data_IF_322665324391
#
_entry.id   IF_322665324391
#
_cell.length_a   1.000
_cell.length_b   1.000
_cell.length_c   1.000
_cell.angle_alpha   90.00
_cell.angle_beta   90.00
_cell.angle_gamma   90.00
#
_symmetry.space_group_name_H-M   'P 1'
#
loop_
_entity.id
_entity.type
_entity.pdbx_description
1 polymer ?
#
# COMPACT_ATOMS: atom_id res chain seq x y z
N UNK A 1 -29.28 0.81 31.26
CA UNK A 1 -27.78 0.97 30.50
C UNK A 1 -27.79 -0.41 29.63
N UNK A 2 -28.03 0.26 28.58
CA UNK A 2 -27.91 -0.99 27.53
C UNK A 2 -27.00 -0.55 26.46
N UNK A 3 -25.82 -1.31 26.55
CA UNK A 3 -24.50 -1.25 25.96
C UNK A 3 -24.95 -1.81 24.85
N UNK A 4 -24.91 -0.86 23.25
CA UNK A 4 -25.02 -1.41 22.09
C UNK A 4 -23.46 -1.00 21.56
N UNK A 5 -23.48 -2.63 21.66
CA UNK A 5 -21.63 -3.26 20.61
C UNK A 5 -22.50 -2.93 19.28
N UNK A 6 -21.92 -1.77 18.89
CA UNK A 6 -21.71 -1.42 17.45
C UNK A 6 -20.65 -2.29 16.61
N UNK A 7 -21.35 -3.18 16.01
CA UNK A 7 -20.64 -4.27 15.44
C UNK A 7 -19.44 -3.65 15.03
N UNK A 8 -18.10 -3.68 14.93
CA UNK A 8 -16.70 -3.21 14.80
C UNK A 8 -16.85 -3.45 13.01
N UNK A 9 -16.63 -2.22 12.29
CA UNK A 9 -16.62 -2.51 10.53
C UNK A 9 -15.42 -2.80 10.87
N UNK A 10 -14.84 -3.73 9.47
CA UNK A 10 -13.41 -3.53 9.15
C UNK A 10 -12.92 -3.04 7.47
N UNK A 11 -12.17 -3.06 7.06
CA UNK A 11 -11.85 -2.43 5.92
C UNK A 11 -10.20 -2.69 6.04
N UNK A 12 -10.19 -3.85 4.84
CA UNK A 12 -8.50 -3.90 4.18
C UNK A 12 -8.07 -2.64 3.31
N UNK A 13 -7.25 -2.12 4.09
CA UNK A 13 -6.18 -0.98 2.88
C UNK A 13 -5.17 -1.48 2.28
N UNK A 14 -5.03 -1.38 1.03
CA UNK A 14 -4.23 -1.38 0.01
C UNK A 14 -3.28 0.21 -0.18
N UNK A 15 -2.31 -0.04 0.42
CA UNK A 15 -1.43 1.44 0.25
C UNK A 15 0.25 0.49 -0.85
N UNK A 16 0.54 1.74 -1.61
CA UNK A 16 1.56 1.71 -2.53
C UNK A 16 2.75 3.21 -2.38
N UNK A 17 3.79 3.03 -1.87
CA UNK A 17 4.45 4.10 -2.05
C UNK A 17 5.48 4.22 -3.04
N UNK A 18 5.42 5.27 -3.93
CA UNK A 18 6.49 5.43 -5.43
C UNK A 18 7.53 6.11 -4.57
N UNK A 19 8.60 5.55 -4.78
CA UNK A 19 9.89 5.84 -3.90
C UNK A 19 10.55 7.12 -4.74
N UNK A 20 10.27 7.82 -5.58
CA UNK A 20 10.66 8.68 -7.05
C UNK A 20 9.95 10.31 -6.66
N UNK A 21 8.62 9.72 -6.64
CA UNK A 21 7.49 11.02 -6.32
C UNK A 21 7.38 10.93 -4.94
N UNK A 22 7.61 9.98 -4.06
CA UNK A 22 6.75 9.79 -2.58
C UNK A 22 5.53 9.70 -2.38
N UNK A 23 4.38 9.58 -3.42
CA UNK A 23 3.15 9.27 -3.71
C UNK A 23 3.50 8.28 -2.93
N UNK A 24 1.87 8.51 -2.05
CA UNK A 24 1.52 7.61 -1.13
C UNK A 24 0.08 6.96 -1.79
N UNK A 25 0.02 5.67 -2.57
CA UNK A 25 -1.57 5.38 -3.14
C UNK A 25 -2.56 4.15 -2.52
N UNK A 26 -3.34 4.73 -1.55
CA UNK A 26 -4.41 4.04 -0.96
C UNK A 26 -5.69 3.85 -1.38
N UNK A 27 -6.06 2.67 -1.02
CA UNK A 27 -7.47 1.91 -1.76
C UNK A 27 -8.09 0.79 -0.43
N UNK A 28 -9.21 1.54 -0.22
CA UNK A 28 -9.82 0.79 1.07
C UNK A 28 -10.93 -0.41 -0.17
N UNK A 29 -10.85 -1.26 0.83
CA UNK A 29 -11.72 -2.40 0.07
C UNK A 29 -12.39 -3.53 1.12
N UNK A 30 -13.36 -4.31 1.12
CA UNK A 30 -14.27 -5.04 2.02
C UNK A 30 -12.92 -6.57 1.88
N UNK A 31 -12.44 -6.78 0.98
CA UNK A 31 -11.94 -7.66 1.10
C UNK A 31 -10.58 -7.83 0.70
N UNK A 32 -9.62 -8.52 1.10
CA UNK A 32 -7.73 -8.95 0.53
C UNK A 32 -7.49 -9.88 0.14
N UNK A 33 -8.47 -10.60 -1.30
CA UNK A 33 -8.09 -11.57 -1.93
C UNK A 33 -7.24 -11.33 -2.69
N UNK A 34 -6.81 -12.39 -3.74
CA UNK A 34 -5.93 -12.47 -4.59
C UNK A 34 -6.49 -11.46 -5.88
N UNK A 35 -7.70 -11.50 -6.32
CA UNK A 35 -8.12 -10.92 -6.85
C UNK A 35 -8.56 -9.30 -6.78
N UNK A 36 -8.80 -8.38 -5.30
CA UNK A 36 -8.82 -7.48 -5.00
C UNK A 36 -7.44 -6.79 -5.51
N UNK A 37 -6.66 -7.51 -4.99
CA UNK A 37 -5.03 -7.13 -4.81
C UNK A 37 -4.58 -7.14 -6.55
N UNK A 38 -4.73 -7.99 -7.04
CA UNK A 38 -4.33 -7.65 -8.88
C UNK A 38 -5.13 -6.54 -9.37
N UNK A 39 -6.46 -6.44 -8.91
CA UNK A 39 -7.30 -5.08 -9.36
C UNK A 39 -6.88 -4.28 -9.05
N UNK A 40 -6.08 -3.93 -7.79
CA UNK A 40 -5.20 -2.52 -7.32
C UNK A 40 -3.81 -2.22 -8.07
N UNK A 41 -3.17 -3.58 -8.11
CA UNK A 41 -2.28 -3.53 -9.17
C UNK A 41 -2.47 -3.15 -10.48
N UNK A 42 -3.62 -3.74 -11.33
CA UNK A 42 -3.91 -3.42 -12.76
C UNK A 42 -4.19 -1.72 -12.61
N UNK A 43 -4.73 -1.06 -11.88
CA UNK A 43 -5.49 0.35 -11.64
C UNK A 43 -3.89 1.10 -11.07
N UNK A 44 -2.75 0.69 -10.92
CA UNK A 44 -1.74 0.95 -10.60
C UNK A 44 -0.94 0.94 -12.09
N UNK A 45 -0.67 -0.09 -12.62
CA UNK A 45 -0.10 0.08 -13.87
C UNK A 45 -0.97 0.54 -15.20
N UNK A 46 -2.27 0.66 -15.02
CA UNK A 46 -2.97 1.63 -15.71
C UNK A 46 -2.34 3.24 -15.42
N UNK A 47 -2.42 3.55 -14.03
CA UNK A 47 -2.13 4.98 -13.82
C UNK A 47 -0.79 5.42 -14.69
N UNK A 48 0.34 4.35 -13.90
CA UNK A 48 1.62 4.60 -14.59
C UNK A 48 1.52 4.97 -15.79
N UNK A 49 1.07 3.55 -16.60
CA UNK A 49 0.96 4.00 -17.80
C UNK A 49 0.20 5.34 -18.96
N UNK A 50 -0.19 5.70 -18.17
CA UNK A 50 -1.10 7.13 -18.43
C UNK A 50 -0.04 8.10 -18.46
N UNK A 51 0.74 7.56 -17.36
CA UNK A 51 1.73 8.75 -17.22
C UNK A 51 2.80 9.14 -17.87
N UNK A 52 3.21 7.89 -19.12
CA UNK A 52 4.00 7.69 -19.95
C UNK A 52 5.46 6.70 -19.56
N UNK A 53 4.75 6.25 -18.62
CA UNK A 53 5.94 5.14 -18.11
C UNK A 53 5.92 3.90 -18.58
N UNK A 54 7.00 3.11 -19.11
CA UNK A 54 6.97 2.13 -20.02
C UNK A 54 6.89 1.07 -18.69
N UNK A 55 8.07 1.11 -17.88
CA UNK A 55 7.87 -0.45 -17.10
C UNK A 55 7.71 0.61 -15.08
N UNK A 56 7.29 -0.56 -14.72
CA UNK A 56 6.84 -0.56 -12.77
C UNK A 56 7.46 -1.27 -12.23
N UNK A 57 8.60 -1.74 -11.51
CA UNK A 57 8.90 -2.86 -10.63
C UNK A 57 8.15 -2.37 -9.31
N UNK A 58 7.43 -3.57 -8.85
CA UNK A 58 6.89 -3.72 -7.31
C UNK A 58 7.71 -5.16 -6.68
N UNK A 59 7.71 -3.79 -5.67
CA UNK A 59 8.61 -5.00 -4.15
C UNK A 59 7.11 -5.41 -3.25
N UNK A 60 7.26 -6.58 -2.66
CA UNK A 60 6.11 -7.22 -2.21
C UNK A 60 6.96 -8.05 -1.09
N UNK A 61 5.45 -8.04 0.23
CA UNK A 61 5.92 -9.14 0.94
C UNK A 61 5.96 -10.39 0.38
N UNK A 62 5.71 -11.41 1.43
CA UNK A 62 5.70 -12.67 0.96
C UNK A 62 4.37 -13.31 1.58
N UNK A 63 3.36 -12.40 1.38
CA UNK A 63 2.25 -13.10 1.89
C UNK A 63 1.38 -13.65 0.98
N UNK A 64 0.63 -15.14 1.17
CA UNK A 64 0.31 -15.92 0.48
C UNK A 64 -0.83 -15.43 -0.66
N UNK A 65 -1.22 -14.26 -0.58
CA UNK A 65 -2.08 -13.77 -1.30
C UNK A 65 -1.51 -13.11 -2.67
N UNK A 66 -0.40 -12.57 -2.54
CA UNK A 66 0.64 -12.39 -3.72
C UNK A 66 1.28 -13.36 -4.76
N UNK A 67 0.68 -14.55 -4.02
CA UNK A 67 1.57 -15.43 -5.17
C UNK A 67 0.73 -16.15 -6.63
N UNK A 68 0.89 -17.20 -7.29
CA UNK A 68 0.61 -17.54 -8.62
C UNK A 68 -1.32 -16.47 -9.27
N UNK A 69 -1.85 -16.71 -8.16
CA UNK A 69 -3.29 -16.80 -8.13
C UNK A 69 -3.45 -15.61 -8.59
N UNK A 70 -3.12 -14.17 -7.62
CA UNK A 70 -2.83 -12.87 -7.83
C UNK A 70 -1.71 -12.74 -9.15
N UNK A 71 -1.18 -13.04 -9.48
CA UNK A 71 -0.62 -12.86 -11.17
C UNK A 71 -1.05 -13.58 -11.57
N UNK A 72 -1.83 -14.14 -11.95
CA UNK A 72 -2.91 -14.88 -13.10
C UNK A 72 -3.87 -14.03 -13.50
N UNK A 73 -4.39 -13.54 -12.64
CA UNK A 73 -5.65 -12.54 -12.40
C UNK A 73 -5.02 -10.78 -13.29
N UNK A 74 -3.91 -10.68 -11.92
CA UNK A 74 -3.36 -9.19 -12.95
C UNK A 74 -2.80 -9.45 -14.02
N UNK A 75 -2.39 -10.40 -15.16
CA UNK A 75 -2.09 -10.76 -16.56
C UNK A 75 -3.27 -10.77 -17.34
N UNK A 76 -4.41 -11.15 -16.64
CA UNK A 76 -5.92 -11.23 -17.13
C UNK A 76 -6.62 -9.57 -17.84
N UNK A 77 -6.11 -8.76 -16.31
CA UNK A 77 -6.66 -7.48 -15.78
C UNK A 77 -5.59 -6.56 -17.17
N UNK A 78 -4.97 -6.83 -17.03
CA UNK A 78 -3.52 -5.95 -18.11
C UNK A 78 -3.34 -6.61 -19.31
N UNK A 79 -3.92 -7.44 -19.99
CA UNK A 79 -3.65 -8.13 -21.14
C UNK A 79 -3.43 -6.65 -22.23
N UNK A 80 -4.58 -5.63 -21.79
CA UNK A 80 -4.40 -4.37 -22.79
C UNK A 80 -3.26 -3.55 -22.81
N UNK A 81 -2.71 -3.62 -21.53
CA UNK A 81 -1.43 -2.81 -21.12
C UNK A 81 -0.29 -3.07 -22.12
N UNK A 82 0.51 -1.96 -22.43
CA UNK A 82 1.72 -1.83 -22.75
C UNK A 82 2.79 -1.99 -21.77
N UNK A 83 3.06 -1.27 -20.81
CA UNK A 83 3.31 -1.47 -19.96
C UNK A 83 4.25 -2.51 -19.09
N UNK A 84 5.40 -2.83 -18.88
CA UNK A 84 6.23 -3.71 -18.20
C UNK A 84 5.88 -3.75 -16.80
N UNK A 85 5.30 -4.56 -16.04
CA UNK A 85 5.36 -4.73 -14.36
C UNK A 85 6.09 -6.01 -13.75
N UNK A 86 7.11 -5.73 -13.13
CA UNK A 86 7.83 -6.34 -12.35
C UNK A 86 7.35 -6.70 -11.03
N UNK A 87 6.71 -7.69 -10.37
CA UNK A 87 7.06 -8.45 -9.35
C UNK A 87 7.89 -8.65 -8.42
N UNK A 88 8.60 -8.23 -7.27
CA UNK A 88 9.61 -8.46 -6.75
C UNK A 88 8.95 -8.87 -5.21
N UNK A 89 9.56 -10.07 -4.84
CA UNK A 89 9.21 -10.25 -3.66
C UNK A 89 10.48 -10.54 -2.18
N UNK A 90 10.03 -9.81 -1.47
CA UNK A 90 10.96 -9.18 -0.63
C UNK A 90 11.81 -9.96 0.29
N UNK A 91 12.60 -10.24 1.26
CA UNK A 91 12.73 -11.24 2.39
C UNK A 91 12.08 -11.60 3.14
N UNK A 92 11.21 -12.92 3.22
CA UNK A 92 10.81 -13.69 4.47
C UNK A 92 10.88 -13.09 5.86
N UNK A 93 10.33 -12.75 6.72
CA UNK A 93 9.74 -12.60 7.63
C UNK A 93 10.56 -11.03 8.34
N UNK A 94 10.90 -10.51 7.16
CA UNK A 94 11.37 -8.78 7.13
C UNK A 94 10.61 -7.63 7.36
N UNK A 95 9.89 -7.27 7.92
CA UNK A 95 8.60 -6.43 7.78
C UNK A 95 9.57 -5.06 8.30
N UNK A 96 10.81 -5.01 8.92
CA UNK A 96 11.67 -4.06 9.20
C UNK A 96 11.96 -3.65 8.00
N UNK A 97 12.18 -4.07 6.73
CA UNK A 97 12.80 -4.24 5.78
C UNK A 97 11.76 -3.38 4.68
N UNK A 98 10.27 -3.18 5.31
CA UNK A 98 9.17 -2.83 3.96
C UNK A 98 9.05 -1.36 4.67
N UNK A 99 9.25 -0.64 3.87
CA UNK A 99 8.80 1.49 3.84
C UNK A 99 7.54 1.20 4.11
N UNK A 100 6.80 0.18 3.49
CA UNK A 100 5.06 0.38 3.52
C UNK A 100 4.64 0.44 5.01
N UNK A 101 5.42 -1.02 5.52
CA UNK A 101 5.17 -0.39 7.56
C UNK A 101 5.21 0.55 8.16
N UNK A 102 6.23 1.19 7.73
CA UNK A 102 6.85 2.44 8.22
C UNK A 102 5.34 3.39 7.81
N UNK A 103 4.41 3.58 6.68
CA UNK A 103 3.81 4.39 6.73
C UNK A 103 2.48 3.79 7.37
N UNK A 104 2.05 2.68 7.27
CA UNK A 104 0.53 1.95 7.89
C UNK A 104 1.12 2.41 9.25
N UNK A 105 2.18 2.40 9.75
CA UNK A 105 2.53 2.53 11.60
C UNK A 105 2.46 4.42 11.55
N UNK A 106 2.76 5.33 10.60
CA UNK A 106 2.53 6.36 10.94
C UNK A 106 0.52 7.08 10.57
N UNK A 107 -0.04 5.96 9.55
CA UNK A 107 -1.42 6.40 9.53
C UNK A 107 -2.13 5.25 10.60
N UNK A 108 -1.72 4.23 11.54
CA UNK A 108 -2.17 4.27 12.64
C UNK A 108 -1.85 5.26 13.98
N UNK A 109 -0.96 6.29 14.03
CA UNK A 109 -0.24 7.02 14.68
C UNK A 109 -1.49 8.46 14.38
N UNK A 110 -1.38 8.61 13.44
CA UNK A 110 -1.83 9.99 13.40
C UNK A 110 -3.57 10.11 12.61
N UNK A 111 -4.19 8.89 12.69
CA UNK A 111 -5.55 8.62 12.24
C UNK A 111 -6.55 8.25 13.52
N UNK A 112 -5.76 6.90 13.31
CA UNK A 112 -6.30 5.69 14.45
C UNK A 112 -6.54 6.43 16.34
N UNK A 113 -5.48 7.81 16.25
CA UNK A 113 -5.67 8.25 17.87
C UNK A 113 -6.77 9.49 17.55
N UNK A 114 -6.95 9.71 16.51
CA UNK A 114 -8.19 10.80 16.56
C UNK A 114 -9.60 10.04 16.78
N UNK A 115 -10.55 10.65 17.47
CA UNK A 115 -11.76 10.46 18.14
C UNK A 115 -12.66 9.94 16.70
N UNK A 116 -12.48 11.08 16.10
CA UNK A 116 -13.79 11.18 14.77
C UNK A 116 -13.47 10.22 13.34
N UNK A 117 -12.42 9.75 13.48
CA UNK A 117 -12.01 8.31 12.45
C UNK A 117 -12.83 7.36 13.42
N UNK A 118 -12.43 7.50 14.44
CA UNK A 118 -13.25 5.66 15.23
C UNK A 118 -14.78 5.42 14.88
N UNK A 119 -15.27 6.34 14.35
CA UNK A 119 -17.03 6.54 14.34
C UNK A 119 -17.41 6.34 12.60
N UNK A 120 -16.46 6.38 11.85
CA UNK A 120 -17.25 5.66 10.09
C UNK A 120 -15.90 5.46 9.37
N UNK A 121 -15.96 4.15 8.95
CA UNK A 121 -14.58 3.94 7.93
C UNK A 121 -14.64 4.94 7.02
N UNK A 122 -16.12 5.35 6.28
CA UNK A 122 -15.56 6.84 5.44
C UNK A 122 -15.28 8.07 5.70
N UNK A 123 -14.98 8.21 6.70
CA UNK A 123 -14.02 9.09 7.84
C UNK A 123 -12.45 8.67 7.29
N UNK A 124 -12.53 7.49 7.99
CA UNK A 124 -10.85 6.62 8.10
C UNK A 124 -10.43 6.91 6.67
N UNK A 125 -10.92 6.18 5.65
CA UNK A 125 -10.51 6.19 4.35
C UNK A 125 -10.27 7.60 3.59
N UNK A 126 -11.55 9.15 3.88
CA UNK A 126 -11.22 10.22 3.58
C UNK A 126 -9.63 10.71 4.06
N UNK A 127 -9.99 10.64 5.23
CA UNK A 127 -8.26 11.18 6.33
C UNK A 127 -7.02 10.59 5.70
N UNK A 128 -6.89 9.06 5.51
CA UNK A 128 -5.75 7.92 4.82
C UNK A 128 -5.40 8.88 3.27
N UNK A 129 -6.56 9.30 2.89
CA UNK A 129 -6.26 9.94 1.52
C UNK A 129 -5.93 11.08 1.21
N UNK A 130 -6.53 12.25 2.43
CA UNK A 130 -5.92 13.27 2.69
C UNK A 130 -4.47 13.15 2.73
N UNK A 131 -4.39 12.21 3.52
CA UNK A 131 -2.92 12.36 4.23
C UNK A 131 -1.70 11.76 2.76
N UNK A 132 -2.34 10.65 2.10
CA UNK A 132 -1.62 10.09 0.51
C UNK A 132 -1.19 11.87 -0.58
N UNK A 133 -2.60 12.29 -0.84
CA UNK A 133 -2.93 12.90 -1.72
C UNK A 133 -1.79 14.46 -1.46
N UNK A 134 -1.63 14.73 -0.15
CA UNK A 134 -0.59 15.79 -0.10
C UNK A 134 0.57 16.04 0.77
N UNK A 135 1.05 14.52 0.11
CA UNK A 135 2.76 13.94 0.84
C UNK A 135 2.78 14.17 2.70
N UNK A 136 1.63 14.33 2.95
CA UNK A 136 2.03 14.40 4.60
C UNK A 136 2.05 13.23 5.27
N UNK A 137 1.75 12.08 4.51
CA UNK A 137 1.97 11.07 5.18
C UNK A 137 3.83 10.79 5.29
N UNK A 138 4.06 10.68 4.21
CA UNK A 138 5.40 10.70 3.55
C UNK A 138 5.76 11.86 2.99
N UNK A 139 7.82 12.88 2.89
CA UNK A 139 8.13 13.17 2.27
C UNK A 139 9.17 12.41 1.59
N UNK A 140 9.85 13.01 0.43
CA UNK A 140 11.10 12.57 0.26
C UNK A 140 11.98 12.47 1.23
N UNK A 141 12.77 12.94 1.71
CA UNK A 141 13.42 13.49 2.49
C UNK A 141 13.23 12.50 3.74
N UNK A 142 11.96 11.84 3.85
CA UNK A 142 11.81 11.06 5.18
C UNK A 142 11.83 9.42 4.64
N UNK A 143 11.68 9.37 3.44
CA UNK A 143 11.54 8.24 2.39
C UNK A 143 12.77 7.71 2.69
N UNK A 144 14.16 8.92 2.34
CA UNK A 144 15.53 8.46 2.02
C UNK A 144 15.87 8.01 3.36
N UNK A 145 15.65 8.84 4.64
CA UNK A 145 16.01 8.66 6.54
C UNK A 145 15.74 7.44 6.24
N UNK A 146 14.53 6.48 6.10
CA UNK A 146 13.59 5.35 6.29
C UNK A 146 14.65 4.21 5.34
N UNK A 147 14.96 4.29 4.03
CA UNK A 147 15.76 3.99 3.47
C UNK A 147 17.15 3.42 3.93
N UNK A 148 17.72 4.25 4.16
CA UNK A 148 19.17 4.20 4.63
C UNK A 148 19.32 3.97 5.93
N UNK A 149 18.03 3.79 7.26
CA UNK A 149 17.80 2.94 8.17
C UNK A 149 17.65 1.62 7.88
N UNK A 150 16.68 1.36 6.85
CA UNK A 150 16.76 -0.27 6.25
C UNK A 150 18.11 -0.86 5.54
N UNK A 151 18.85 0.20 5.11
CA UNK A 151 20.25 -0.62 4.09
C UNK A 151 20.67 -0.72 6.05
N UNK A 152 20.84 0.28 6.89
CA UNK A 152 21.88 0.05 8.12
C UNK A 152 21.57 -1.34 8.82
N UNK A 153 20.01 -1.90 8.82
CA UNK A 153 19.71 -3.53 9.00
C UNK A 153 20.18 -4.60 8.36
N UNK A 154 20.77 -4.14 7.07
CA UNK A 154 21.17 -5.28 6.17
C UNK A 154 22.67 -5.35 6.96
N UNK A 155 23.14 -6.56 6.92
CA UNK A 155 24.51 -6.85 7.22
C UNK A 155 25.23 -6.80 5.81
N UNK A 156 26.27 -6.30 6.10
CA UNK A 156 27.04 -6.01 5.05
C UNK A 156 27.56 -7.70 4.67
N UNK A 157 27.10 -8.00 3.72
CA UNK A 157 28.03 -9.42 3.25
C UNK A 157 28.71 -8.87 2.69
#
# INVERSE_FOLDING_TARGET
>A
LCYWWKKRERTNGFLAIDLFSADCIFQANKRAKSEEIAQYFANLATKYQQNGFERIDIFLDRNPTHKTKMQTFFADLTANLTIKVKFHLMAPYSPKLNLVEYAIHLIRQKVLHHADCKTSLTQFESYVNELCDNQKLLNKEQIINILEHIESLVPNF
#
